data_IF_525461272914
#
_entry.id   IF_525461272914
#
_cell.length_a   1.000
_cell.length_b   1.000
_cell.length_c   1.000
_cell.angle_alpha   90.00
_cell.angle_beta   90.00
_cell.angle_gamma   90.00
#
_symmetry.space_group_name_H-M   'P 1'
#
loop_
_entity.id
_entity.type
_entity.pdbx_description
1 polymer ?
#
# COMPACT_ATOMS: atom_id res chain seq x y z
N UNK A 1 -24.02 25.08 68.95
CA UNK A 1 -23.85 23.28 68.36
C UNK A 1 -23.63 23.14 66.73
N UNK A 2 -22.00 23.10 66.43
CA UNK A 2 -22.30 23.77 65.07
C UNK A 2 -22.08 22.18 64.41
N UNK A 3 -22.69 21.85 63.43
CA UNK A 3 -22.51 20.71 62.53
C UNK A 3 -21.65 21.18 61.47
N UNK A 4 -20.81 20.65 61.12
CA UNK A 4 -19.76 20.45 60.11
C UNK A 4 -19.74 19.72 59.33
N UNK A 5 -20.05 20.06 57.80
CA UNK A 5 -20.71 19.04 56.85
C UNK A 5 -19.19 19.28 55.80
N UNK A 6 -18.39 18.26 55.91
CA UNK A 6 -17.29 18.14 55.11
C UNK A 6 -17.94 17.02 53.34
N UNK A 7 -17.86 18.35 52.64
CA UNK A 7 -18.06 18.15 51.32
C UNK A 7 -16.48 17.21 50.31
N UNK A 8 -16.96 16.23 50.85
CA UNK A 8 -15.41 15.47 49.75
C UNK A 8 -15.89 15.53 48.55
N UNK A 9 -14.67 15.79 47.83
CA UNK A 9 -14.45 16.21 46.41
C UNK A 9 -13.94 15.37 45.83
N UNK A 10 -14.81 14.15 45.19
CA UNK A 10 -14.21 13.19 44.45
C UNK A 10 -13.66 13.95 42.66
N UNK A 11 -12.34 13.84 42.89
CA UNK A 11 -11.76 14.17 41.68
C UNK A 11 -11.31 13.06 40.75
N UNK A 12 -12.19 12.86 40.01
CA UNK A 12 -12.27 11.74 38.75
C UNK A 12 -11.11 12.32 37.89
N UNK A 13 -10.04 11.69 38.00
CA UNK A 13 -8.60 11.57 37.26
C UNK A 13 -9.33 11.19 36.08
N UNK A 14 -9.15 11.71 34.70
CA UNK A 14 -9.62 10.87 33.44
C UNK A 14 -8.48 10.37 32.95
N UNK A 15 -7.81 9.41 33.57
CA UNK A 15 -6.45 8.60 32.70
C UNK A 15 -6.72 8.61 31.78
N UNK A 16 -5.49 9.56 30.63
CA UNK A 16 -5.39 9.20 29.16
C UNK A 16 -4.55 7.87 29.31
N UNK A 17 -5.54 6.92 28.25
CA UNK A 17 -5.33 5.82 28.03
C UNK A 17 -4.22 5.49 27.42
N UNK A 18 -2.84 5.73 28.09
CA UNK A 18 -1.69 5.28 27.52
C UNK A 18 -1.37 3.86 28.08
N UNK A 19 -1.57 2.65 27.03
CA UNK A 19 -1.52 1.66 26.99
C UNK A 19 0.20 1.61 26.95
N UNK A 20 0.58 1.20 28.51
CA UNK A 20 2.10 0.49 28.49
C UNK A 20 2.45 -0.63 27.79
N UNK A 21 3.20 -0.61 26.91
CA UNK A 21 3.25 -1.57 25.69
C UNK A 21 4.28 -2.89 26.81
N UNK A 22 3.44 -3.92 26.92
CA UNK A 22 4.56 -4.81 27.52
C UNK A 22 5.07 -6.15 26.71
N UNK A 23 5.90 -6.64 27.62
CA UNK A 23 6.94 -7.40 26.80
C UNK A 23 5.77 -8.25 25.60
N UNK A 24 4.69 -8.72 26.22
CA UNK A 24 3.94 -9.47 25.29
C UNK A 24 2.86 -9.10 24.00
N UNK A 25 3.50 -7.54 23.84
CA UNK A 25 2.90 -6.67 22.57
C UNK A 25 4.31 -6.92 21.60
N UNK A 26 5.07 -7.48 21.74
CA UNK A 26 5.90 -7.46 21.34
C UNK A 26 5.98 -7.60 19.47
N UNK A 27 6.39 -7.37 18.47
CA UNK A 27 5.83 -7.70 17.24
C UNK A 27 6.26 -9.11 17.13
N UNK A 28 5.52 -9.73 15.99
CA UNK A 28 5.57 -11.47 15.58
C UNK A 28 6.95 -11.75 15.40
N UNK A 29 7.35 -10.61 14.61
CA UNK A 29 8.88 -10.94 14.12
C UNK A 29 10.35 -11.13 15.26
N UNK A 30 9.94 -10.49 16.37
CA UNK A 30 10.74 -10.54 17.69
C UNK A 30 10.58 -11.82 17.99
N UNK A 31 9.17 -12.56 18.18
CA UNK A 31 9.20 -13.85 18.39
C UNK A 31 10.00 -15.36 17.44
N UNK A 32 9.71 -14.43 16.70
CA UNK A 32 10.73 -15.61 15.46
C UNK A 32 12.31 -15.37 16.04
N UNK A 33 12.82 -14.09 16.30
CA UNK A 33 14.37 -13.75 16.48
C UNK A 33 14.52 -13.19 15.11
N UNK A 34 13.71 -12.50 14.51
CA UNK A 34 13.79 -12.29 13.10
C UNK A 34 14.24 -10.89 13.06
N UNK A 35 15.36 -9.74 13.18
CA UNK A 35 15.99 -8.52 12.84
C UNK A 35 16.52 -8.28 11.58
N UNK A 36 16.92 -8.95 11.05
CA UNK A 36 18.06 -8.38 9.78
C UNK A 36 17.24 -9.43 8.51
N UNK A 37 15.98 -8.93 7.62
CA UNK A 37 15.57 -9.14 6.27
C UNK A 37 15.99 -9.20 5.01
N UNK A 38 16.24 -10.20 4.49
CA UNK A 38 16.87 -10.14 3.00
C UNK A 38 15.23 -10.21 2.01
N UNK A 39 15.28 -8.83 1.26
CA UNK A 39 14.50 -8.75 0.19
C UNK A 39 14.71 -9.73 -1.27
N UNK A 40 14.04 -10.72 -1.35
CA UNK A 40 14.59 -11.38 -2.97
C UNK A 40 13.70 -10.18 -3.31
N UNK A 41 14.50 -10.36 -5.07
CA UNK A 41 14.11 -10.01 -6.07
C UNK A 41 12.60 -9.99 -6.32
N UNK A 42 11.57 -9.24 -6.30
CA UNK A 42 10.05 -9.35 -6.50
C UNK A 42 10.12 -9.90 -7.93
N UNK A 43 9.40 -11.10 -7.66
CA UNK A 43 8.63 -11.59 -8.61
C UNK A 43 7.36 -11.04 -9.39
N UNK A 44 7.48 -11.05 -10.85
CA UNK A 44 6.44 -10.05 -11.74
C UNK A 44 5.52 -11.50 -12.55
N UNK A 45 4.35 -11.48 -12.42
CA UNK A 45 3.57 -12.79 -12.89
C UNK A 45 2.70 -11.70 -14.09
N UNK A 46 2.88 -10.44 -13.80
CA UNK A 46 1.81 -9.43 -14.95
C UNK A 46 2.78 -8.85 -15.87
N UNK A 47 2.14 -8.73 -17.20
CA UNK A 47 2.37 -8.37 -18.30
C UNK A 47 2.94 -6.87 -18.31
N UNK A 48 2.87 -6.22 -17.47
CA UNK A 48 3.27 -5.02 -16.82
C UNK A 48 5.17 -5.30 -16.73
N UNK A 49 5.68 -4.47 -17.69
CA UNK A 49 6.99 -4.71 -16.35
C UNK A 49 7.50 -3.13 -15.80
N UNK A 50 8.50 -3.26 -14.83
CA UNK A 50 8.40 -2.46 -13.83
C UNK A 50 7.74 -2.53 -12.62
N UNK A 51 6.63 -2.80 -12.55
CA UNK A 51 5.73 -2.87 -11.05
C UNK A 51 6.47 -3.48 -10.16
N UNK A 52 7.47 -4.83 -10.40
CA UNK A 52 8.18 -4.81 -9.61
C UNK A 52 9.41 -4.55 -8.69
N UNK A 53 9.75 -2.91 -9.94
CA UNK A 53 10.69 -2.19 -8.99
C UNK A 53 10.13 -1.54 -8.36
N UNK A 54 9.10 -1.12 -8.62
CA UNK A 54 7.73 -0.29 -7.79
C UNK A 54 7.64 -0.79 -6.13
N UNK A 55 7.17 -1.94 -6.53
CA UNK A 55 6.72 -2.82 -4.87
C UNK A 55 7.68 -3.26 -4.71
N UNK A 56 9.09 -3.25 -4.76
CA UNK A 56 10.45 -3.94 -4.53
C UNK A 56 10.89 -2.46 -3.66
N UNK A 57 10.92 -0.97 -4.09
CA UNK A 57 11.30 0.26 -3.74
C UNK A 57 10.37 -0.09 -2.26
N UNK A 58 9.40 0.34 -2.64
CA UNK A 58 7.81 0.04 -1.34
C UNK A 58 8.46 -0.68 -0.10
N UNK A 59 8.37 -1.76 -0.23
CA UNK A 59 8.86 -2.81 0.60
C UNK A 59 10.22 -3.01 1.31
N UNK A 60 11.66 -2.13 0.64
CA UNK A 60 12.31 -1.35 1.10
C UNK A 60 12.04 -0.73 1.87
N UNK A 61 11.23 0.90 1.94
CA UNK A 61 10.87 1.70 2.73
C UNK A 61 10.27 1.16 3.95
N UNK A 62 9.27 0.36 3.87
CA UNK A 62 8.12 -0.22 5.12
C UNK A 62 8.98 -0.86 5.70
N UNK A 63 10.46 -2.13 5.64
CA UNK A 63 11.09 -2.60 6.51
C UNK A 63 11.69 -1.65 6.96
N UNK A 64 12.58 -0.57 6.60
CA UNK A 64 13.70 0.41 7.05
C UNK A 64 12.36 1.55 8.11
N UNK A 65 11.37 1.52 7.91
CA UNK A 65 10.61 2.19 8.90
C UNK A 65 9.72 1.58 9.66
N UNK A 66 9.92 0.28 9.81
CA UNK A 66 8.86 -0.59 10.94
C UNK A 66 10.32 -0.63 12.03
N UNK A 67 10.04 -0.56 13.58
CA UNK A 67 10.92 -0.73 14.67
C UNK A 67 11.32 -1.84 15.07
N UNK A 68 12.63 -2.18 14.75
CA UNK A 68 13.44 -3.83 15.00
C UNK A 68 13.37 -4.53 13.68
N UNK A 69 12.99 -4.13 12.49
CA UNK A 69 13.74 -4.67 11.05
C UNK A 69 14.16 -3.58 10.53
N UNK A 70 15.45 -4.48 9.94
CA UNK A 70 16.56 -4.10 9.04
C UNK A 70 16.58 -4.92 7.70
N UNK A 71 16.58 -3.98 6.66
CA UNK A 71 16.89 -4.59 5.68
C UNK A 71 18.31 -4.49 4.91
N UNK A 72 18.72 -6.18 4.87
CA UNK A 72 19.98 -6.36 4.46
C UNK A 72 20.25 -6.85 2.88
N UNK A 73 21.41 -6.64 1.96
CA UNK A 73 21.71 -6.69 0.63
C UNK A 73 22.45 -8.59 0.29
N UNK A 74 22.22 -9.08 1.31
CA UNK A 74 22.83 -10.05 1.14
C UNK A 74 21.84 -11.54 2.24
N UNK A 75 21.43 -12.18 1.19
CA UNK A 75 20.94 -13.41 2.23
C UNK A 75 21.61 -14.45 3.46
N UNK A 76 23.13 -14.36 2.99
CA UNK A 76 24.07 -14.30 4.38
C UNK A 76 23.60 -13.88 5.94
N UNK A 77 23.68 -12.68 5.66
CA UNK A 77 23.55 -11.02 6.66
C UNK A 77 22.43 -11.84 7.33
N UNK A 78 21.27 -12.38 6.60
CA UNK A 78 19.98 -11.78 7.13
C UNK A 78 19.04 -13.14 7.99
N UNK A 79 18.60 -13.43 8.77
CA UNK A 79 18.06 -14.08 9.98
C UNK A 79 16.49 -14.38 8.94
N UNK A 80 16.33 -13.79 8.12
CA UNK A 80 14.74 -14.08 7.08
C UNK A 80 15.16 -13.62 5.64
N UNK A 81 14.30 -14.32 5.05
CA UNK A 81 13.89 -14.01 3.40
C UNK A 81 12.95 -13.14 3.10
N UNK A 82 12.18 -12.42 2.70
CA UNK A 82 11.22 -11.80 2.41
C UNK A 82 11.17 -12.09 0.66
N UNK A 83 10.08 -13.14 0.12
CA UNK A 83 9.75 -13.73 -0.87
C UNK A 83 8.40 -12.37 -0.85
N UNK A 84 8.22 -11.82 -2.64
CA UNK A 84 7.65 -10.98 -2.62
C UNK A 84 6.62 -11.48 -4.56
N UNK A 85 6.03 -11.73 -4.82
CA UNK A 85 4.89 -11.96 -6.17
C UNK A 85 3.95 -10.68 -6.46
N UNK A 86 3.73 -10.04 -7.50
CA UNK A 86 2.68 -8.87 -8.72
C UNK A 86 2.09 -10.19 -9.30
N UNK A 87 0.83 -10.72 -8.88
CA UNK A 87 -0.10 -11.56 -9.06
C UNK A 87 -0.98 -10.34 -10.53
N UNK A 88 -1.56 -9.18 -10.05
CA UNK A 88 -2.24 -8.31 -10.32
C UNK A 88 -1.87 -6.88 -10.87
N UNK A 89 -1.68 -6.63 -12.09
CA UNK A 89 -1.22 -4.83 -11.93
C UNK A 89 -2.29 -4.40 -13.57
N UNK A 90 -3.49 -3.69 -13.29
CA UNK A 90 -4.20 -3.43 -14.79
C UNK A 90 -4.74 -2.09 -14.31
N UNK A 91 -5.43 -1.40 -15.33
CA UNK A 91 -6.35 -0.42 -15.48
C UNK A 91 -7.25 -0.64 -15.55
N UNK A 92 -8.27 0.05 -15.48
CA UNK A 92 -9.92 0.15 -15.47
C UNK A 92 -10.41 0.89 -15.67
N UNK A 93 -11.15 1.06 -16.22
CA UNK A 93 -12.30 2.35 -16.97
C UNK A 93 -13.30 2.44 -15.46
N UNK A 94 -13.19 3.52 -14.96
CA UNK A 94 -14.00 3.66 -13.97
C UNK A 94 -15.15 5.28 -13.68
N UNK A 95 -14.80 5.84 -14.87
CA UNK A 95 -15.90 7.28 -15.08
C UNK A 95 -16.09 7.26 -16.55
N UNK A 96 -16.85 7.55 -17.11
CA UNK A 96 -17.25 7.49 -18.75
C UNK A 96 -17.94 9.13 -18.48
N UNK A 97 -17.93 10.13 -19.79
CA UNK A 97 -17.97 11.34 -20.08
C UNK A 97 -18.16 11.59 -21.73
N UNK A 98 -19.80 11.95 -22.07
CA UNK A 98 -19.45 12.07 -23.37
C UNK A 98 -18.54 13.57 -23.63
N UNK A 99 -17.70 13.27 -24.88
CA UNK A 99 -17.19 13.54 -25.50
C UNK A 99 -17.64 14.89 -25.64
N UNK A 100 -18.71 15.49 -26.01
CA UNK A 100 -19.21 16.68 -26.25
C UNK A 100 -19.38 17.59 -24.89
N UNK A 101 -18.94 16.57 -24.00
CA UNK A 101 -19.05 17.87 -22.75
C UNK A 101 -17.59 17.92 -22.21
N UNK A 102 -16.66 17.83 -23.00
CA UNK A 102 -15.52 18.17 -22.78
C UNK A 102 -15.10 19.13 -23.65
N UNK A 103 -15.68 19.13 -24.85
CA UNK A 103 -15.05 19.98 -25.72
C UNK A 103 -16.56 20.36 -27.14
N UNK A 104 -17.60 21.74 -26.61
CA UNK A 104 -18.94 21.79 -27.32
C UNK A 104 -18.13 22.14 -28.74
N UNK A 105 -17.13 22.78 -28.97
CA UNK A 105 -16.45 23.56 -30.13
C UNK A 105 -16.34 22.17 -31.25
N UNK A 106 -15.19 21.17 -30.92
CA UNK A 106 -15.49 20.05 -31.88
C UNK A 106 -16.08 18.99 -31.74
N UNK A 107 -17.17 18.78 -32.27
CA UNK A 107 -18.42 17.58 -31.95
C UNK A 107 -17.67 16.72 -32.61
N UNK A 108 -17.20 16.37 -31.95
CA UNK A 108 -17.33 14.89 -32.57
C UNK A 108 -19.04 14.29 -32.01
N UNK A 109 -18.97 12.99 -32.76
CA UNK A 109 -20.47 12.01 -32.49
C UNK A 109 -20.82 12.52 -31.12
N UNK A 110 -22.56 12.87 -30.55
CA UNK A 110 -22.95 13.09 -29.49
C UNK A 110 -23.07 11.80 -28.67
N UNK A 111 -22.82 10.47 -29.25
CA UNK A 111 -22.87 9.16 -28.28
C UNK A 111 -21.69 9.07 -28.12
N UNK A 112 -20.55 9.26 -28.26
CA UNK A 112 -18.94 9.16 -28.08
C UNK A 112 -18.64 9.17 -26.74
N UNK A 113 -18.49 8.57 -25.78
CA UNK A 113 -17.94 7.86 -24.07
C UNK A 113 -16.57 8.22 -24.10
N UNK A 114 -16.16 8.97 -23.47
CA UNK A 114 -14.84 8.70 -23.43
C UNK A 114 -14.45 8.61 -22.01
N UNK A 115 -13.23 7.46 -21.35
CA UNK A 115 -13.06 7.79 -20.26
C UNK A 115 -12.65 9.03 -19.83
N UNK A 116 -13.45 9.27 -18.43
CA UNK A 116 -13.29 10.19 -17.41
C UNK A 116 -12.30 10.29 -16.14
N UNK A 117 -12.15 8.68 -16.15
CA UNK A 117 -11.70 7.96 -14.84
C UNK A 117 -11.03 6.64 -14.94
N UNK A 118 -10.09 6.22 -14.64
CA UNK A 118 -9.33 5.13 -14.31
C UNK A 118 -8.76 4.99 -12.82
N UNK A 119 -9.30 3.37 -12.68
CA UNK A 119 -8.73 2.82 -11.38
C UNK A 119 -7.32 1.97 -11.83
N UNK A 120 -6.50 2.75 -11.24
CA UNK A 120 -5.22 1.26 -11.08
C UNK A 120 -5.55 0.34 -9.72
N UNK A 121 -5.06 -1.03 -10.35
CA UNK A 121 -5.38 -2.24 -9.47
C UNK A 121 -3.92 -3.19 -9.22
N UNK A 122 -3.56 -3.15 -7.93
CA UNK A 122 -2.41 -3.64 -7.59
C UNK A 122 -2.56 -4.73 -6.93
N UNK A 123 -2.58 -6.79 -7.05
CA UNK A 123 -2.53 -7.40 -5.72
C UNK A 123 -1.00 -8.19 -5.85
N UNK A 124 -0.73 -8.13 -4.66
CA UNK A 124 0.76 -9.20 -4.45
C UNK A 124 0.44 -10.00 -3.08
N UNK A 125 1.23 -11.52 -3.40
CA UNK A 125 1.58 -11.82 -2.04
C UNK A 125 3.12 -12.07 -1.83
N UNK A 126 3.19 -12.01 -0.45
CA UNK A 126 4.31 -11.73 0.45
C UNK A 126 4.63 -13.14 1.41
N UNK A 127 5.72 -13.38 1.23
CA UNK A 127 6.00 -14.77 2.17
C UNK A 127 7.26 -14.43 3.11
N UNK A 128 7.27 -14.61 4.26
CA UNK A 128 8.70 -14.48 5.06
C UNK A 128 9.34 -15.70 5.31
N UNK A 129 10.36 -16.12 5.31
CA UNK A 129 10.91 -17.31 5.30
C UNK A 129 12.07 -17.19 5.92
N UNK A 130 12.25 -18.66 6.63
CA UNK A 130 13.42 -18.62 7.31
C UNK A 130 13.96 -20.20 7.38
N UNK A 131 14.80 -20.31 7.02
CA UNK A 131 15.36 -21.70 6.79
C UNK A 131 14.51 -22.68 6.02
N UNK A 132 13.73 -22.36 5.09
CA UNK A 132 13.02 -22.88 4.15
C UNK A 132 11.89 -23.19 4.99
N UNK A 133 11.80 -22.44 6.21
CA UNK A 133 9.70 -22.78 6.74
C UNK A 133 9.84 -21.02 6.73
N UNK A 134 8.08 -21.10 6.63
CA UNK A 134 7.52 -20.28 6.07
C UNK A 134 7.03 -19.34 7.50
N UNK A 135 7.20 -18.50 7.97
CA UNK A 135 6.88 -18.12 9.61
C UNK A 135 5.78 -17.02 9.21
N UNK A 136 5.40 -16.20 7.89
CA UNK A 136 4.52 -15.44 7.67
C UNK A 136 3.85 -15.68 6.39
N UNK A 137 2.87 -15.39 6.36
CA UNK A 137 2.46 -15.10 4.29
C UNK A 137 0.86 -14.25 4.29
N UNK A 138 0.99 -13.73 3.12
CA UNK A 138 -0.38 -12.65 3.31
C UNK A 138 -0.74 -12.51 1.67
N UNK A 139 -1.86 -12.24 1.27
CA UNK A 139 -1.82 -11.91 0.05
C UNK A 139 -3.03 -10.40 0.32
N UNK A 140 -2.30 -9.21 -1.00
CA UNK A 140 -2.94 -8.03 -0.73
C UNK A 140 -3.34 -7.38 -1.74
N UNK A 141 -4.68 -7.13 -1.60
CA UNK A 141 -5.06 -6.17 -2.83
C UNK A 141 -5.37 -4.28 -2.86
N UNK A 142 -5.28 -4.15 -3.57
CA UNK A 142 -5.20 -2.12 -3.24
C UNK A 142 -5.57 -1.97 -4.71
N UNK A 143 -6.91 -0.98 -4.75
CA UNK A 143 -7.05 0.04 -5.81
C UNK A 143 -7.01 1.35 -5.46
N UNK A 144 -6.49 2.30 -6.14
CA UNK A 144 -7.05 3.90 -6.09
C UNK A 144 -7.30 4.08 -8.04
N UNK A 145 -8.43 4.79 -7.57
CA UNK A 145 -8.56 5.85 -9.09
C UNK A 145 -7.91 7.32 -8.98
N UNK A 146 -7.65 7.45 -10.82
CA UNK A 146 -6.49 8.18 -11.13
C UNK A 146 -7.54 8.93 -12.22
N UNK A 147 -7.51 10.71 -12.52
CA UNK A 147 -8.14 10.81 -13.57
C UNK A 147 -7.72 10.55 -15.06
N UNK A 148 -8.56 10.25 -16.50
CA UNK A 148 -8.49 10.10 -17.22
C UNK A 148 -7.99 11.53 -17.99
N UNK A 149 -6.80 11.43 -19.05
CA UNK A 149 -6.66 12.71 -19.51
C UNK A 149 -7.27 12.35 -21.16
N UNK A 150 -8.27 13.04 -20.83
CA UNK A 150 -9.30 12.67 -22.54
C UNK A 150 -9.50 14.10 -23.41
N UNK A 151 -7.80 14.88 -23.34
CA UNK A 151 -8.15 15.78 -24.61
C UNK A 151 -8.79 15.02 -25.52
N UNK A 152 -9.85 15.35 -25.75
CA UNK A 152 -10.73 15.52 -27.20
C UNK A 152 -10.16 16.04 -28.27
N UNK A 153 -9.17 15.96 -29.02
CA UNK A 153 -8.96 17.11 -30.19
C UNK A 153 -7.23 16.89 -30.17
N UNK A 154 -6.57 16.52 -29.32
CA UNK A 154 -5.04 16.32 -29.64
C UNK A 154 -4.96 15.07 -30.54
N UNK A 155 -4.71 15.28 -31.98
CA UNK A 155 -4.46 14.14 -32.80
C UNK A 155 -3.27 13.55 -32.14
N UNK A 156 -3.54 12.44 -31.52
CA UNK A 156 -2.41 11.21 -31.36
C UNK A 156 -1.99 11.32 -29.95
N UNK A 157 -0.64 10.17 -29.90
CA UNK A 157 -0.22 9.55 -28.59
C UNK A 157 0.02 10.26 -27.36
N UNK A 158 -0.10 12.10 -27.53
CA UNK A 158 -0.02 12.31 -26.12
C UNK A 158 -0.92 11.94 -25.03
N UNK A 159 -2.29 12.33 -25.63
CA UNK A 159 -3.14 11.87 -24.20
C UNK A 159 -2.78 10.12 -23.92
N UNK A 160 -2.66 9.34 -24.75
CA UNK A 160 -2.19 7.84 -23.91
C UNK A 160 -0.76 7.74 -23.43
N UNK A 161 0.27 8.82 -23.51
CA UNK A 161 1.24 8.57 -23.36
C UNK A 161 1.31 8.98 -21.19
N UNK A 162 -0.01 10.30 -21.35
CA UNK A 162 0.26 11.27 -19.75
C UNK A 162 -0.17 10.23 -19.21
N UNK A 163 -2.00 9.21 -19.74
CA UNK A 163 -2.56 8.11 -19.25
C UNK A 163 -1.44 7.35 -18.78
N UNK A 164 -0.68 6.58 -19.34
CA UNK A 164 0.36 5.90 -18.88
C UNK A 164 1.22 6.22 -17.55
N UNK A 165 1.89 7.53 -17.98
CA UNK A 165 2.25 7.92 -16.93
C UNK A 165 1.56 8.37 -15.30
N UNK A 166 0.55 8.48 -15.69
CA UNK A 166 -0.15 8.73 -14.59
C UNK A 166 -0.87 7.46 -13.57
N UNK A 167 -1.03 6.19 -14.92
CA UNK A 167 -1.50 4.91 -14.47
C UNK A 167 0.10 4.36 -13.74
N UNK A 168 1.30 4.49 -13.70
CA UNK A 168 2.61 3.99 -13.29
C UNK A 168 2.77 4.87 -11.86
N UNK A 169 2.41 6.52 -11.51
CA UNK A 169 2.31 7.33 -10.40
C UNK A 169 1.15 6.32 -9.80
N UNK A 170 0.12 6.22 -10.05
CA UNK A 170 -0.81 5.34 -9.38
C UNK A 170 -0.81 3.97 -8.75
N UNK A 171 0.20 3.19 -9.50
CA UNK A 171 0.87 2.05 -8.97
C UNK A 171 1.63 2.20 -7.96
N UNK A 172 2.76 3.32 -8.25
CA UNK A 172 3.50 3.65 -7.14
C UNK A 172 2.72 3.90 -5.60
N UNK A 173 1.80 4.78 -5.61
CA UNK A 173 1.19 5.24 -4.70
C UNK A 173 0.21 3.86 -3.72
N UNK A 174 -0.41 3.08 -4.90
CA UNK A 174 -1.00 1.94 -4.85
C UNK A 174 -0.38 1.02 -3.95
N UNK A 175 1.30 0.58 -4.37
CA UNK A 175 1.93 -0.29 -3.56
C UNK A 175 2.29 0.36 -2.46
N UNK A 176 2.67 2.02 -2.07
CA UNK A 176 2.83 2.21 -1.18
C UNK A 176 1.98 2.22 -0.41
N UNK A 177 0.37 2.46 -0.10
CA UNK A 177 -0.88 1.77 0.51
C UNK A 177 -0.06 0.75 0.98
N UNK A 178 0.00 -0.04 0.09
CA UNK A 178 -0.29 -1.82 0.66
C UNK A 178 0.43 -2.37 1.43
N UNK A 179 1.41 -1.62 1.24
CA UNK A 179 2.84 -1.70 2.54
C UNK A 179 2.81 -1.34 3.95
N UNK A 180 1.53 -0.65 3.90
CA UNK A 180 0.50 -0.47 5.25
C UNK A 180 -0.35 -1.33 5.98
N UNK A 181 -0.90 -1.69 5.04
CA UNK A 181 -1.23 -3.38 5.80
C UNK A 181 -0.20 -4.40 5.18
N UNK A 182 0.60 -4.34 4.94
CA UNK A 182 1.84 -5.62 4.49
C UNK A 182 2.32 -5.65 5.99
N UNK A 183 3.27 -4.07 6.74
CA UNK A 183 3.30 -4.29 7.91
C UNK A 183 2.32 -4.59 9.58
N UNK A 184 1.01 -3.71 8.75
CA UNK A 184 0.18 -4.20 10.22
C UNK A 184 0.06 -5.77 10.49
N UNK A 185 -0.06 -6.41 9.14
CA UNK A 185 0.07 -8.47 9.12
C UNK A 185 1.01 -8.79 9.21
N UNK A 186 1.81 -7.74 9.10
CA UNK A 186 3.61 -8.70 9.86
C UNK A 186 3.67 -8.61 11.46
N UNK A 187 3.11 -6.85 11.78
CA UNK A 187 3.50 -6.84 13.47
C UNK A 187 2.66 -7.07 14.10
N UNK A 188 1.47 -7.20 13.63
CA UNK A 188 0.19 -7.41 14.56
C UNK A 188 0.24 -8.81 14.78
N UNK A 189 -0.21 -9.23 16.31
CA UNK A 189 -0.75 -10.87 16.60
C UNK A 189 -2.48 -10.38 16.48
N UNK A 190 -3.23 -11.29 15.60
CA UNK A 190 -4.57 -11.70 15.84
C UNK A 190 -4.97 -12.56 16.70
#
# INVERSE_FOLDING_TARGET
MLCFIQGMFLITSSSCGYALRTSKDAPRFSQWGVRRVYIRPIQNETFRAGVENSVYTQTVRMLSSTPGLRSVNSPEDADAELVGTVSLAQRTVSGETKASDLNPKNLGSPLLLVASEYTASLACSFALTQKGKILWSGEFRRSRPFPANSQVGALGSTGALINESEFERALGEVAADMMVDVRSSLTQDF
#
